data_IF_019068883063
#
_entry.id   IF_019068883063
#
_cell.length_a   1.000
_cell.length_b   1.000
_cell.length_c   1.000
_cell.angle_alpha   90.00
_cell.angle_beta   90.00
_cell.angle_gamma   90.00
#
_symmetry.space_group_name_H-M   'P 1'
#
loop_
_entity.id
_entity.type
_entity.pdbx_description
1 polymer ?
#
# COMPACT_ATOMS: atom_id res chain seq x y z
N UNK A 1 19.21 -45.52 -25.62
CA UNK A 1 19.23 -47.00 -26.62
C UNK A 1 17.85 -46.51 -27.06
N UNK A 2 16.87 -45.68 -27.08
CA UNK A 2 15.82 -45.28 -28.16
C UNK A 2 16.38 -44.41 -29.28
N UNK A 3 17.48 -43.95 -28.95
CA UNK A 3 17.82 -42.66 -29.61
C UNK A 3 18.92 -43.00 -30.93
N UNK A 4 19.59 -44.48 -30.13
CA UNK A 4 20.73 -44.80 -31.26
C UNK A 4 19.82 -45.67 -32.49
N UNK A 5 18.68 -45.64 -32.26
CA UNK A 5 17.91 -46.66 -33.56
C UNK A 5 17.19 -45.53 -34.28
N UNK A 6 17.20 -44.41 -34.89
CA UNK A 6 16.75 -43.27 -35.15
C UNK A 6 15.60 -43.35 -35.01
N UNK A 7 14.47 -43.51 -34.04
CA UNK A 7 12.98 -43.53 -34.14
C UNK A 7 13.04 -41.95 -33.13
N UNK A 8 13.58 -40.95 -33.04
CA UNK A 8 13.33 -39.69 -32.62
C UNK A 8 14.22 -38.57 -33.73
N UNK A 9 13.24 -38.13 -33.91
CA UNK A 9 13.56 -36.23 -34.83
C UNK A 9 14.84 -35.88 -34.43
N UNK A 10 15.66 -35.35 -34.58
CA UNK A 10 17.08 -34.30 -34.32
C UNK A 10 16.26 -32.71 -34.33
N UNK A 11 16.33 -32.00 -33.38
CA UNK A 11 15.86 -30.59 -33.64
C UNK A 11 17.21 -29.93 -34.38
N UNK A 12 16.77 -29.95 -35.51
CA UNK A 12 17.62 -28.89 -36.52
C UNK A 12 17.85 -27.13 -36.85
N UNK A 13 16.77 -26.79 -35.41
CA UNK A 13 16.98 -25.51 -35.36
C UNK A 13 17.90 -25.33 -34.08
N UNK A 14 19.36 -24.22 -34.21
CA UNK A 14 19.53 -23.57 -33.49
C UNK A 14 19.23 -22.83 -32.42
N UNK A 15 18.58 -23.01 -30.85
CA UNK A 15 17.79 -22.04 -30.39
C UNK A 15 19.35 -21.25 -29.53
N UNK A 16 19.01 -20.11 -30.35
CA UNK A 16 19.73 -19.11 -30.38
C UNK A 16 18.87 -18.28 -28.71
N UNK A 17 19.52 -18.61 -27.81
CA UNK A 17 19.19 -17.50 -26.52
C UNK A 17 19.52 -16.35 -26.59
N UNK A 18 18.52 -15.50 -27.38
CA UNK A 18 18.71 -14.19 -26.84
C UNK A 18 18.57 -14.04 -25.68
N UNK A 19 19.49 -13.99 -24.99
CA UNK A 19 19.58 -13.14 -23.58
C UNK A 19 18.69 -11.93 -23.11
N UNK A 20 17.69 -12.69 -22.38
CA UNK A 20 16.67 -11.30 -22.33
C UNK A 20 17.47 -9.71 -21.99
N UNK A 21 17.51 -8.45 -22.45
CA UNK A 21 17.96 -7.08 -22.05
C UNK A 21 17.93 -7.11 -20.85
N UNK A 22 18.97 -5.99 -20.44
CA UNK A 22 18.89 -6.04 -18.50
C UNK A 22 18.09 -5.23 -18.55
N UNK A 23 17.76 -4.03 -19.43
CA UNK A 23 16.44 -3.37 -18.85
C UNK A 23 15.18 -4.06 -19.01
N UNK A 24 14.70 -4.66 -19.63
CA UNK A 24 13.92 -6.07 -19.74
C UNK A 24 14.11 -6.54 -18.10
N UNK A 25 14.75 -6.86 -17.90
CA UNK A 25 14.96 -7.90 -16.29
C UNK A 25 14.55 -6.94 -15.35
N UNK A 26 15.10 -5.59 -15.50
CA UNK A 26 14.99 -4.65 -14.64
C UNK A 26 13.32 -4.01 -14.41
N UNK A 27 13.09 -3.84 -15.67
CA UNK A 27 11.27 -3.65 -15.71
C UNK A 27 10.42 -4.50 -14.84
N UNK A 28 10.86 -5.92 -15.21
CA UNK A 28 10.32 -7.16 -14.78
C UNK A 28 9.94 -7.36 -12.87
N UNK A 29 11.98 -6.75 -12.82
CA UNK A 29 12.09 -6.66 -10.90
C UNK A 29 11.51 -5.66 -10.55
N UNK A 30 11.55 -4.27 -10.93
CA UNK A 30 10.73 -3.41 -10.90
C UNK A 30 9.23 -3.26 -10.92
N UNK A 31 8.75 -4.13 -11.75
CA UNK A 31 7.17 -3.94 -11.81
C UNK A 31 7.22 -5.02 -10.43
N UNK A 32 7.76 -6.18 -10.42
CA UNK A 32 7.08 -6.92 -9.16
C UNK A 32 7.51 -6.86 -7.74
N UNK A 33 8.11 -5.29 -7.78
CA UNK A 33 8.40 -4.93 -6.45
C UNK A 33 7.67 -4.13 -6.08
N UNK A 34 6.52 -3.40 -7.14
CA UNK A 34 5.08 -2.34 -7.20
C UNK A 34 4.71 -2.78 -5.95
N UNK A 35 4.08 -1.89 -5.21
CA UNK A 35 3.27 -1.70 -4.12
C UNK A 35 1.79 -2.42 -4.55
N UNK A 36 1.45 -2.09 -5.70
CA UNK A 36 -0.07 -2.64 -6.02
C UNK A 36 0.18 -3.86 -6.83
N UNK A 37 1.15 -4.27 -7.31
CA UNK A 37 1.62 -5.93 -7.14
C UNK A 37 1.82 -6.84 -6.83
N UNK A 38 2.69 -6.22 -5.73
CA UNK A 38 2.99 -7.39 -4.56
C UNK A 38 3.20 -6.33 -3.40
N UNK A 39 2.48 -7.36 -1.87
CA UNK A 39 2.50 -6.63 -0.65
C UNK A 39 3.39 -7.26 0.24
N UNK A 40 4.10 -6.59 0.72
CA UNK A 40 5.31 -6.42 1.51
C UNK A 40 4.96 -6.90 2.89
N UNK A 41 5.44 -8.12 3.58
CA UNK A 41 5.12 -8.38 5.05
C UNK A 41 5.67 -7.36 5.54
N UNK A 42 4.94 -7.15 6.80
CA UNK A 42 4.81 -6.43 8.02
C UNK A 42 5.71 -7.04 8.92
N UNK A 43 5.88 -8.21 9.19
CA UNK A 43 6.76 -9.05 10.56
C UNK A 43 7.88 -9.16 10.68
N UNK A 44 8.12 -9.09 11.94
CA UNK A 44 9.54 -9.22 12.24
C UNK A 44 10.62 -10.37 11.36
N UNK A 45 9.61 -11.99 11.35
CA UNK A 45 9.48 -12.73 11.32
C UNK A 45 9.72 -13.31 9.94
N UNK A 46 8.64 -12.21 9.31
CA UNK A 46 8.29 -12.56 7.70
C UNK A 46 9.68 -12.28 6.36
N UNK A 47 10.85 -12.59 6.70
CA UNK A 47 12.26 -12.53 5.95
C UNK A 47 12.65 -13.87 5.38
N UNK A 48 13.13 -13.86 4.61
CA UNK A 48 14.10 -14.60 3.50
C UNK A 48 15.47 -14.60 3.61
N UNK A 49 17.02 -15.92 3.51
CA UNK A 49 17.49 -15.06 2.85
C UNK A 49 17.85 -15.93 1.44
N UNK A 50 18.55 -14.88 1.06
CA UNK A 50 18.57 -14.86 -0.52
C UNK A 50 20.42 -15.05 -0.56
N UNK A 51 20.74 -16.29 -1.35
CA UNK A 51 22.20 -15.91 -2.12
C UNK A 51 22.50 -15.36 -3.38
N UNK A 52 23.51 -14.39 -2.86
CA UNK A 52 24.00 -13.26 -4.57
C UNK A 52 24.56 -14.40 -4.82
N UNK A 53 24.82 -13.96 -6.10
CA UNK A 53 25.72 -14.19 -7.56
C UNK A 53 27.07 -14.25 -6.76
N UNK A 54 27.66 -13.56 -5.80
CA UNK A 54 28.72 -13.31 -5.56
C UNK A 54 29.12 -13.48 -4.43
N UNK A 55 28.37 -15.08 -3.99
CA UNK A 55 28.22 -15.57 -2.95
C UNK A 55 27.78 -15.73 -1.01
N UNK A 56 27.55 -14.37 -1.53
CA UNK A 56 26.81 -13.17 0.29
C UNK A 56 25.68 -13.59 0.45
N UNK A 57 25.31 -14.03 1.64
CA UNK A 57 24.19 -14.29 2.17
C UNK A 57 22.99 -12.82 2.46
N UNK A 58 22.14 -12.07 2.08
CA UNK A 58 21.01 -10.97 2.42
C UNK A 58 20.11 -11.33 2.73
N UNK A 59 19.51 -10.94 4.02
CA UNK A 59 18.52 -10.90 4.59
C UNK A 59 17.25 -9.93 3.76
N UNK A 60 16.42 -10.70 2.85
CA UNK A 60 15.41 -10.06 2.16
C UNK A 60 13.86 -10.00 3.22
N UNK A 61 12.76 -8.98 3.38
CA UNK A 61 11.72 -8.54 3.52
C UNK A 61 10.69 -9.46 2.85
N UNK A 62 9.94 -10.63 3.34
CA UNK A 62 8.81 -10.89 1.92
C UNK A 62 8.44 -10.21 1.50
N UNK A 63 8.10 -10.11 0.27
CA UNK A 63 6.82 -9.63 -0.47
C UNK A 63 5.93 -10.78 -0.92
N UNK A 64 4.18 -10.48 -1.44
CA UNK A 64 3.43 -11.75 -1.34
C UNK A 64 2.78 -11.04 -2.86
N UNK A 65 2.66 -11.73 -3.87
CA UNK A 65 2.23 -11.28 -5.10
C UNK A 65 0.74 -11.55 -4.88
N UNK A 66 0.39 -9.82 -4.71
CA UNK A 66 -1.46 -9.86 -4.61
C UNK A 66 -1.85 -10.12 -6.01
N UNK A 67 -1.72 -10.74 -7.15
CA UNK A 67 -2.05 -11.55 -8.42
C UNK A 67 -1.83 -13.02 -8.48
N UNK A 68 -2.01 -13.42 -9.12
CA UNK A 68 -1.63 -14.71 -9.89
C UNK A 68 -0.31 -14.49 -10.99
N UNK A 69 0.60 -15.22 -11.16
CA UNK A 69 1.77 -14.61 -11.96
C UNK A 69 0.87 -14.83 -13.07
N UNK A 70 0.04 -15.54 -14.35
CA UNK A 70 -0.82 -14.80 -15.44
C UNK A 70 -0.96 -13.63 -15.15
N UNK A 71 -1.84 -13.13 -13.98
CA UNK A 71 -2.28 -11.93 -13.99
C UNK A 71 -1.27 -10.75 -14.29
N UNK A 72 -0.28 -11.25 -12.78
CA UNK A 72 0.85 -10.06 -13.02
C UNK A 72 1.78 -9.89 -14.56
N UNK A 73 1.14 -11.11 -15.35
CA UNK A 73 2.56 -11.16 -16.62
C UNK A 73 1.47 -10.56 -17.40
N UNK A 74 0.06 -10.26 -17.55
CA UNK A 74 -0.93 -9.80 -18.23
C UNK A 74 -0.87 -8.10 -18.01
N UNK A 75 -0.92 -7.95 -17.18
CA UNK A 75 -0.19 -6.60 -16.52
C UNK A 75 0.36 -6.23 -16.72
N UNK A 76 1.80 -6.62 -16.90
CA UNK A 76 2.91 -5.82 -16.72
C UNK A 76 3.29 -5.50 -18.31
N UNK A 77 2.57 -6.80 -19.68
CA UNK A 77 2.42 -6.66 -20.54
C UNK A 77 1.97 -5.02 -21.30
N UNK A 78 0.61 -5.17 -20.48
CA UNK A 78 -0.30 -3.86 -20.57
C UNK A 78 0.03 -2.28 -20.35
N UNK A 79 1.29 -2.56 -19.07
CA UNK A 79 2.16 -1.02 -19.16
C UNK A 79 3.24 -0.74 -19.63
N UNK A 80 3.74 -1.93 -20.69
CA UNK A 80 4.93 -2.02 -20.89
C UNK A 80 4.64 -2.54 -22.75
N UNK A 81 3.85 -1.87 -23.44
CA UNK A 81 3.61 -2.03 -24.76
C UNK A 81 4.61 -1.88 -25.55
N UNK A 82 5.15 -2.65 -25.96
CA UNK A 82 6.44 -3.42 -26.77
C UNK A 82 7.51 -4.02 -26.67
N UNK A 83 7.36 -4.58 -24.86
CA UNK A 83 8.33 -5.70 -24.53
C UNK A 83 7.16 -6.95 -24.87
N UNK A 84 8.20 -7.50 -25.61
CA UNK A 84 7.84 -9.47 -25.57
C UNK A 84 8.54 -10.31 -24.46
N UNK A 85 8.09 -10.23 -23.57
CA UNK A 85 8.25 -11.52 -22.47
C UNK A 85 7.72 -12.79 -22.46
N UNK A 86 7.77 -13.62 -22.57
CA UNK A 86 6.87 -15.24 -22.53
C UNK A 86 6.34 -15.34 -20.74
N UNK A 87 5.65 -15.62 -20.27
CA UNK A 87 4.96 -15.99 -19.19
C UNK A 87 5.87 -16.67 -18.16
N UNK A 88 6.13 -17.41 -18.55
CA UNK A 88 7.73 -19.13 -18.15
C UNK A 88 8.87 -17.79 -17.87
N UNK A 89 9.51 -16.81 -18.42
CA UNK A 89 10.46 -16.45 -18.68
C UNK A 89 10.31 -15.37 -17.62
N UNK A 90 9.19 -14.53 -17.49
CA UNK A 90 8.20 -13.79 -16.31
C UNK A 90 8.75 -14.56 -14.91
N UNK A 91 8.01 -15.48 -15.04
CA UNK A 91 7.56 -16.19 -13.67
C UNK A 91 9.17 -16.40 -13.09
N UNK A 92 9.72 -16.75 -14.30
CA UNK A 92 11.61 -16.81 -13.85
C UNK A 92 11.69 -15.78 -12.74
N UNK A 93 11.67 -15.06 -13.68
CA UNK A 93 13.02 -13.73 -13.17
C UNK A 93 11.91 -12.75 -12.07
N UNK A 94 10.88 -13.46 -11.31
CA UNK A 94 10.35 -12.95 -9.99
C UNK A 94 11.42 -13.45 -8.78
N UNK A 95 11.64 -12.12 -8.51
CA UNK A 95 12.99 -12.20 -7.58
C UNK A 95 11.94 -13.23 -6.14
N UNK A 96 13.43 -13.96 -5.44
CA UNK A 96 13.12 -15.03 -4.56
C UNK A 96 12.13 -14.34 -3.43
N UNK A 97 12.51 -13.18 -2.94
CA UNK A 97 11.54 -12.42 -1.95
C UNK A 97 10.12 -12.03 -2.24
N UNK A 98 9.58 -12.34 -3.62
CA UNK A 98 8.53 -12.14 -3.64
C UNK A 98 7.71 -13.38 -4.13
N UNK A 99 7.06 -13.41 -2.95
CA UNK A 99 6.56 -15.07 -2.99
C UNK A 99 5.25 -14.82 -3.56
N UNK A 100 4.75 -16.63 -3.97
CA UNK A 100 3.23 -16.74 -4.72
C UNK A 100 2.60 -16.92 -3.51
N UNK A 101 1.09 -16.42 -4.32
CA UNK A 101 -0.15 -16.36 -3.24
C UNK A 101 -0.31 -17.61 -2.39
N UNK A 102 0.08 -18.85 -3.28
CA UNK A 102 0.11 -20.22 -2.39
C UNK A 102 1.34 -20.38 -1.86
N UNK A 103 2.24 -19.46 -1.81
CA UNK A 103 3.42 -20.17 -0.56
C UNK A 103 2.87 -19.20 0.91
N UNK A 104 1.80 -18.69 0.82
CA UNK A 104 1.18 -17.67 1.97
C UNK A 104 0.84 -19.06 3.16
N UNK A 105 1.45 -18.64 4.33
CA UNK A 105 0.15 -19.13 5.51
C UNK A 105 -0.53 -18.00 6.04
N UNK A 106 -2.21 -18.72 6.16
CA UNK A 106 -3.12 -17.77 6.41
C UNK A 106 -2.79 -16.33 5.88
N UNK A 107 -4.06 -16.09 4.74
CA UNK A 107 -4.39 -14.66 4.01
C UNK A 107 -5.01 -13.99 5.03
N UNK A 108 -3.89 -12.80 5.08
CA UNK A 108 -4.78 -11.82 6.57
C UNK A 108 -4.38 -10.26 5.44
N UNK A 109 -5.79 -9.04 6.14
CA UNK A 109 -5.40 -8.11 5.80
C UNK A 109 -5.83 -7.47 3.94
N UNK A 110 -6.63 -8.49 3.60
CA UNK A 110 -7.35 -7.95 2.20
C UNK A 110 -8.24 -6.85 2.48
N UNK A 111 -8.13 -6.22 1.41
CA UNK A 111 -8.85 -5.03 1.11
C UNK A 111 -11.06 -5.65 1.03
N UNK A 112 -11.65 -5.23 2.09
CA UNK A 112 -13.04 -5.64 2.52
C UNK A 112 -13.54 -5.29 0.92
N UNK A 113 -13.81 -3.86 0.15
CA UNK A 113 -14.59 -4.07 -1.09
C UNK A 113 -14.12 -4.89 -2.21
N UNK A 114 -12.44 -5.38 -2.61
CA UNK A 114 -12.29 -6.45 -3.53
C UNK A 114 -13.07 -7.71 -2.69
N UNK A 115 -12.86 -7.94 -1.71
CA UNK A 115 -12.87 -9.22 -0.77
C UNK A 115 -14.74 -9.27 -0.92
N UNK A 116 -15.50 -8.81 -0.58
CA UNK A 116 -16.46 -8.81 -0.63
C UNK A 116 -17.82 -8.61 -1.96
N UNK A 117 -16.80 -8.11 -3.35
CA UNK A 117 -17.42 -8.42 -4.25
C UNK A 117 -16.67 -9.99 -4.81
N UNK A 118 -15.43 -10.31 -4.44
CA UNK A 118 -15.05 -11.50 -5.10
C UNK A 118 -15.82 -13.02 -4.05
N UNK A 119 -16.37 -12.84 -3.30
CA UNK A 119 -17.15 -13.45 -2.14
C UNK A 119 -18.32 -13.51 -2.91
N UNK A 120 -19.00 -12.80 -3.67
CA UNK A 120 -20.01 -12.68 -4.22
C UNK A 120 -20.33 -13.37 -5.81
N UNK A 121 -19.02 -13.05 -6.53
CA UNK A 121 -18.52 -13.56 -7.82
C UNK A 121 -18.53 -14.91 -8.02
N UNK A 122 -18.00 -15.42 -6.68
CA UNK A 122 -17.18 -16.49 -6.53
C UNK A 122 -18.25 -17.54 -6.46
N UNK A 123 -19.71 -17.03 -5.74
CA UNK A 123 -20.89 -17.86 -5.37
C UNK A 123 -21.58 -17.88 -6.35
N UNK A 124 -21.35 -16.83 -6.92
CA UNK A 124 -22.49 -16.83 -8.27
C UNK A 124 -21.57 -17.74 -9.58
N UNK A 125 -20.66 -17.73 -9.36
CA UNK A 125 -19.82 -18.23 -10.88
C UNK A 125 -20.49 -19.73 -11.69
N UNK A 126 -20.92 -20.36 -10.87
CA UNK A 126 -21.70 -21.55 -11.26
C UNK A 126 -23.06 -21.45 -12.09
N UNK A 127 -23.62 -20.14 -11.52
CA UNK A 127 -25.02 -19.78 -11.87
C UNK A 127 -25.14 -18.34 -12.89
N UNK A 128 -24.39 -18.17 -13.38
CA UNK A 128 -24.46 -16.58 -14.20
C UNK A 128 -23.18 -17.64 -15.23
N UNK A 129 -23.89 -17.49 -16.60
CA UNK A 129 -23.18 -18.09 -18.11
C UNK A 129 -21.78 -17.50 -18.61
N UNK A 130 -21.12 -17.41 -19.07
CA UNK A 130 -19.68 -16.86 -19.25
C UNK A 130 -18.34 -16.47 -18.68
N UNK A 131 -17.94 -15.84 -19.00
CA UNK A 131 -16.34 -15.61 -17.75
C UNK A 131 -16.28 -14.44 -16.84
N UNK A 132 -18.31 -13.29 -16.47
CA UNK A 132 -17.56 -12.23 -16.14
C UNK A 132 -17.59 -12.65 -14.57
N UNK A 133 -18.34 -13.61 -14.26
CA UNK A 133 -17.90 -14.03 -12.66
C UNK A 133 -16.45 -14.72 -12.43
N UNK A 134 -15.69 -15.15 -13.15
CA UNK A 134 -14.55 -15.75 -13.41
C UNK A 134 -13.50 -15.25 -12.06
N UNK A 135 -13.34 -14.26 -12.00
CA UNK A 135 -12.38 -13.42 -11.05
C UNK A 135 -12.60 -11.85 -11.34
N UNK A 136 -11.98 -11.22 -10.30
CA UNK A 136 -12.67 -9.56 -9.88
C UNK A 136 -12.12 -8.91 -11.65
N UNK A 137 -11.29 -9.37 -12.28
CA UNK A 137 -10.82 -8.62 -13.31
C UNK A 137 -11.38 -8.63 -14.33
N UNK A 138 -12.17 -9.99 -14.42
CA UNK A 138 -13.20 -10.11 -15.77
C UNK A 138 -14.46 -9.53 -15.37
N UNK A 139 -14.85 -9.76 -14.02
CA UNK A 139 -15.38 -8.81 -13.59
C UNK A 139 -15.83 -7.19 -13.70
N UNK A 140 -14.40 -6.55 -13.80
CA UNK A 140 -14.39 -5.13 -13.97
C UNK A 140 -14.88 -5.01 -15.36
N UNK A 141 -13.83 -5.87 -16.48
CA UNK A 141 -14.00 -5.68 -17.24
C UNK A 141 -15.10 -5.96 -18.42
N UNK A 142 -15.92 -6.81 -17.58
CA UNK A 142 -16.72 -7.08 -18.06
C UNK A 142 -18.47 -5.77 -18.16
N UNK A 143 -18.14 -4.83 -17.23
CA UNK A 143 -19.39 -3.92 -16.48
C UNK A 143 -18.64 -2.89 -17.23
N UNK A 144 -17.07 -2.26 -17.93
CA UNK A 144 -17.17 -1.01 -18.01
C UNK A 144 -16.69 -0.89 -19.54
N UNK A 145 -16.75 -0.16 -20.57
CA UNK A 145 -15.91 0.36 -21.57
C UNK A 145 -14.50 0.43 -21.52
N UNK A 146 -14.20 1.04 -20.71
CA UNK A 146 -12.84 1.55 -20.32
C UNK A 146 -12.48 1.80 -18.95
N UNK A 147 -11.56 0.82 -18.08
CA UNK A 147 -10.95 0.95 -17.13
C UNK A 147 -10.27 2.08 -16.89
N UNK A 148 -9.82 2.61 -17.70
CA UNK A 148 -8.80 3.84 -17.99
C UNK A 148 -10.31 5.45 -17.06
N UNK A 149 -11.22 5.28 -17.64
CA UNK A 149 -12.19 6.58 -17.91
C UNK A 149 -13.02 6.39 -16.55
N UNK A 150 -13.04 7.74 -16.17
CA UNK A 150 -13.51 7.90 -14.21
C UNK A 150 -15.07 7.92 -14.65
N UNK A 151 -15.73 8.14 -15.89
CA UNK A 151 -17.53 7.95 -15.97
C UNK A 151 -17.71 6.47 -15.82
N UNK A 152 -16.73 5.85 -16.76
CA UNK A 152 -17.38 4.44 -16.32
C UNK A 152 -17.29 3.69 -15.46
N UNK A 153 -15.72 3.57 -14.42
CA UNK A 153 -15.86 3.86 -13.36
C UNK A 153 -16.28 4.59 -12.17
N UNK A 154 -17.10 5.33 -12.25
CA UNK A 154 -17.89 5.72 -11.49
C UNK A 154 -19.56 5.59 -11.63
N UNK A 155 -19.81 4.78 -12.71
CA UNK A 155 -20.67 4.07 -13.11
C UNK A 155 -22.30 5.27 -13.54
N UNK A 156 -21.38 6.53 -14.27
CA UNK A 156 -22.21 7.45 -14.92
C UNK A 156 -22.20 7.78 -16.67
N UNK A 157 -21.46 6.25 -16.89
CA UNK A 157 -21.13 6.53 -18.05
C UNK A 157 -22.88 5.84 -19.03
N UNK A 158 -23.10 6.84 -20.08
CA UNK A 158 -24.15 6.30 -20.78
C UNK A 158 -23.91 5.07 -21.57
N UNK A 159 -22.69 4.36 -22.15
CA UNK A 159 -22.94 3.14 -22.73
C UNK A 159 -22.68 2.50 -21.97
N UNK A 160 -22.14 1.59 -20.93
CA UNK A 160 -21.94 0.66 -19.95
C UNK A 160 -22.69 0.51 -18.74
N UNK A 161 -23.76 1.95 -18.69
CA UNK A 161 -24.57 1.39 -17.62
C UNK A 161 -25.24 0.55 -17.70
N UNK A 162 -25.59 -0.46 -18.92
CA UNK A 162 -26.51 -1.49 -18.92
C UNK A 162 -25.59 -3.14 -18.60
N UNK A 163 -24.38 -2.58 -18.80
CA UNK A 163 -23.53 -3.72 -18.85
C UNK A 163 -23.88 -4.91 -17.99
N UNK A 164 -23.77 -4.19 -16.52
CA UNK A 164 -24.36 -5.23 -15.40
C UNK A 164 -25.58 -6.43 -15.46
N UNK A 165 -26.60 -5.33 -15.99
CA UNK A 165 -28.11 -6.13 -16.72
C UNK A 165 -27.55 -7.42 -17.95
N UNK A 166 -26.55 -7.01 -18.48
CA UNK A 166 -26.48 -7.72 -20.35
C UNK A 166 -25.91 -8.85 -19.50
N UNK A 167 -24.43 -8.39 -18.81
CA UNK A 167 -23.22 -9.18 -18.62
C UNK A 167 -23.48 -10.55 -17.54
N UNK A 168 -24.57 -10.17 -16.26
CA UNK A 168 -24.95 -10.67 -15.09
C UNK A 168 -26.58 -11.22 -14.90
N UNK A 169 -27.38 -10.16 -14.78
CA UNK A 169 -28.58 -10.58 -14.57
C UNK A 169 -28.96 -11.25 -15.64
N UNK A 170 -28.96 -11.20 -17.06
CA UNK A 170 -29.50 -11.98 -17.73
C UNK A 170 -28.72 -13.16 -18.30
N UNK A 171 -27.59 -13.32 -18.10
CA UNK A 171 -26.87 -14.70 -17.89
C UNK A 171 -26.99 -15.56 -16.79
N UNK A 172 -27.99 -15.36 -15.74
CA UNK A 172 -28.33 -16.10 -14.78
C UNK A 172 -28.84 -17.25 -15.47
N UNK A 173 -28.71 -18.38 -14.74
CA UNK A 173 -29.24 -19.97 -15.49
C UNK A 173 -30.69 -20.29 -14.52
N UNK A 174 -30.65 -19.80 -13.44
CA UNK A 174 -31.52 -20.07 -12.67
C UNK A 174 -31.38 -19.08 -11.30
N UNK A 175 -32.51 -18.45 -11.29
CA UNK A 175 -32.45 -17.57 -10.36
C UNK A 175 -33.13 -17.77 -8.46
N UNK A 176 -33.89 -19.12 -8.99
CA UNK A 176 -34.61 -19.42 -7.75
C UNK A 176 -33.62 -20.23 -6.36
N UNK A 177 -32.38 -20.88 -7.27
CA UNK A 177 -31.46 -21.56 -6.85
C UNK A 177 -30.95 -21.30 -5.15
N UNK A 178 -31.27 -21.84 -3.93
CA UNK A 178 -30.50 -21.33 -3.07
C UNK A 178 -29.24 -21.89 -2.52
N UNK A 179 -28.05 -20.90 -2.46
CA UNK A 179 -26.57 -20.51 -2.63
C UNK A 179 -26.62 -20.10 -1.32
N UNK A 180 -25.35 -20.52 -0.31
CA UNK A 180 -24.67 -19.98 0.84
C UNK A 180 -23.59 -18.90 -0.06
N UNK A 181 -23.31 -17.92 0.42
CA UNK A 181 -21.83 -17.30 0.19
C UNK A 181 -21.37 -16.85 1.89
N UNK A 182 -20.47 -15.91 1.68
CA UNK A 182 -19.87 -14.97 3.30
C UNK A 182 -19.59 -13.64 2.85
N UNK A 183 -19.60 -12.66 3.48
CA UNK A 183 -19.69 -11.59 3.68
C UNK A 183 -18.75 -10.84 4.68
N UNK A 184 -17.66 -9.62 4.56
CA UNK A 184 -16.92 -9.41 5.73
C UNK A 184 -18.22 -8.04 6.42
N UNK A 185 -18.78 -7.57 7.76
CA UNK A 185 -19.77 -7.08 7.84
C UNK A 185 -18.42 -6.42 9.25
N UNK A 186 -18.80 -5.13 9.85
CA UNK A 186 -18.62 -4.08 10.44
C UNK A 186 -19.59 -4.69 11.45
N UNK A 187 -19.40 -5.24 12.48
CA UNK A 187 -20.55 -5.37 13.68
C UNK A 187 -19.49 -4.72 15.12
N UNK A 188 -20.37 -3.32 15.65
CA UNK A 188 -19.44 -2.60 16.64
C UNK A 188 -18.22 -2.29 16.25
N UNK A 189 -17.10 -3.12 16.67
CA UNK A 189 -15.71 -2.96 16.83
C UNK A 189 -14.99 -3.07 16.29
N UNK A 190 -15.50 -4.76 15.00
CA UNK A 190 -14.92 -5.93 14.89
C UNK A 190 -15.52 -5.94 13.61
N UNK A 191 -14.95 -6.59 12.45
CA UNK A 191 -15.42 -6.94 11.03
C UNK A 191 -14.78 -8.50 11.13
N UNK A 192 -16.45 -9.24 10.86
CA UNK A 192 -16.71 -10.48 10.95
C UNK A 192 -17.08 -11.04 9.67
N UNK A 193 -16.33 -12.36 9.32
CA UNK A 193 -16.76 -13.33 8.09
C UNK A 193 -18.25 -14.16 8.28
N UNK A 194 -19.34 -13.91 8.00
CA UNK A 194 -20.60 -14.22 8.10
C UNK A 194 -21.08 -14.78 6.65
N UNK A 195 -21.63 -15.77 7.73
CA UNK A 195 -22.19 -16.86 6.03
C UNK A 195 -23.86 -16.16 6.36
N UNK A 196 -24.31 -15.96 4.75
CA UNK A 196 -25.66 -16.12 4.30
C UNK A 196 -25.97 -16.78 3.32
N UNK A 197 -27.41 -16.95 3.67
CA UNK A 197 -27.94 -18.05 2.48
C UNK A 197 -29.04 -16.99 1.98
N UNK A 198 -29.67 -17.67 1.23
CA UNK A 198 -30.87 -16.47 0.30
C UNK A 198 -30.73 -17.27 -1.99
N UNK A 199 -31.52 -16.80 -2.27
CA UNK A 199 -31.43 -16.95 -3.37
C UNK A 199 -30.40 -16.89 -4.52
N UNK A 200 -30.13 -17.31 -5.96
CA UNK A 200 -29.53 -16.39 -6.96
C UNK A 200 -30.05 -14.96 -6.92
N UNK A 201 -30.98 -15.02 -7.05
CA UNK A 201 -31.80 -13.55 -7.08
C UNK A 201 -31.02 -12.52 -5.77
N UNK A 202 -31.07 -12.74 -5.39
CA UNK A 202 -30.39 -11.83 -3.69
C UNK A 202 -29.15 -12.02 -4.22
N UNK A 203 -28.81 -12.78 -4.03
CA UNK A 203 -27.05 -12.39 -4.07
C UNK A 203 -26.46 -11.79 -5.37
N UNK A 204 -27.27 -11.61 -6.31
CA UNK A 204 -27.29 -10.60 -7.89
C UNK A 204 -27.95 -9.06 -7.14
N UNK A 205 -28.83 -9.07 -6.67
CA UNK A 205 -28.95 -7.99 -6.00
C UNK A 205 -28.19 -7.33 -5.29
N UNK A 206 -27.57 -7.82 -4.08
CA UNK A 206 -26.42 -7.55 -2.97
C UNK A 206 -25.24 -7.11 -4.11
N UNK A 207 -25.09 -8.03 -5.11
CA UNK A 207 -23.80 -7.79 -6.00
C UNK A 207 -23.86 -6.30 -6.55
N UNK A 208 -25.41 -6.16 -7.11
CA UNK A 208 -25.74 -4.83 -7.81
C UNK A 208 -25.22 -3.80 -6.79
N UNK A 209 -25.74 -4.02 -5.82
CA UNK A 209 -25.33 -2.61 -5.06
C UNK A 209 -23.91 -2.34 -4.64
N UNK A 210 -23.21 -3.31 -4.46
CA UNK A 210 -21.96 -3.04 -4.29
C UNK A 210 -21.22 -2.42 -5.57
N UNK A 211 -21.43 -2.64 -6.97
CA UNK A 211 -20.79 -2.51 -8.29
C UNK A 211 -20.22 -0.94 -8.03
N UNK A 212 -21.49 -0.18 -7.83
CA UNK A 212 -20.38 1.34 -7.61
C UNK A 212 -19.74 1.55 -7.13
N UNK A 213 -19.11 1.19 -5.42
CA UNK A 213 -18.50 1.56 -4.50
C UNK A 213 -17.38 0.77 -5.09
N UNK A 214 -17.72 -0.82 -5.35
CA UNK A 214 -16.43 -1.37 -5.81
C UNK A 214 -15.88 -0.54 -6.81
N UNK A 215 -16.02 -0.01 -8.45
CA UNK A 215 -15.75 0.01 -9.22
C UNK A 215 -14.90 1.74 -9.13
N UNK A 216 -15.59 2.70 -8.49
CA UNK A 216 -15.03 4.03 -7.97
C UNK A 216 -14.13 3.30 -7.08
N UNK A 217 -13.86 2.80 -6.14
CA UNK A 217 -12.49 1.84 -5.38
C UNK A 217 -11.45 1.73 -6.28
N UNK A 218 -11.79 0.48 -7.08
CA UNK A 218 -10.99 -0.15 -8.31
C UNK A 218 -10.21 1.27 -8.99
N UNK A 219 -10.59 2.28 -9.76
CA UNK A 219 -10.31 3.04 -10.12
C UNK A 219 -9.61 4.02 -9.12
N UNK A 220 -9.89 4.26 -7.89
CA UNK A 220 -9.22 5.84 -7.21
C UNK A 220 -7.68 4.92 -7.02
N UNK A 221 -7.64 3.13 -6.67
CA UNK A 221 -6.80 3.07 -6.14
C UNK A 221 -5.74 2.98 -7.50
N UNK A 222 -6.11 2.90 -8.59
CA UNK A 222 -5.29 2.32 -9.91
C UNK A 222 -4.57 4.34 -9.93
N UNK A 223 -5.47 5.01 -9.83
CA UNK A 223 -5.12 6.42 -10.07
C UNK A 223 -4.14 7.01 -9.01
N UNK A 224 -4.28 6.37 -7.99
CA UNK A 224 -3.17 6.84 -6.50
C UNK A 224 -2.00 5.98 -6.96
N UNK A 225 -2.07 4.88 -7.09
CA UNK A 225 -0.87 4.09 -7.28
C UNK A 225 -0.08 4.70 -8.61
N UNK A 226 -0.53 4.89 -9.71
CA UNK A 226 -0.42 5.49 -10.88
C UNK A 226 0.48 6.89 -10.87
N UNK A 227 -0.09 7.71 -9.61
CA UNK A 227 0.30 8.88 -9.47
C UNK A 227 1.53 9.06 -8.56
N UNK A 228 1.57 8.18 -7.87
CA UNK A 228 2.84 8.20 -6.71
C UNK A 228 3.95 7.30 -7.92
N UNK A 229 3.77 6.35 -8.24
CA UNK A 229 4.87 5.75 -9.09
C UNK A 229 5.72 6.91 -10.59
N UNK A 230 4.57 7.57 -10.60
CA UNK A 230 5.19 8.79 -11.62
C UNK A 230 5.93 9.93 -10.81
N UNK A 231 5.63 10.61 -9.79
CA UNK A 231 6.13 11.39 -8.86
C UNK A 231 7.55 10.71 -8.18
N UNK A 232 7.65 9.40 -7.62
CA UNK A 232 8.61 8.71 -7.70
C UNK A 232 9.70 9.08 -8.61
N UNK A 233 9.45 8.80 -10.10
CA UNK A 233 10.20 8.63 -11.23
C UNK A 233 10.65 10.34 -11.35
N UNK A 234 9.64 11.23 -11.37
CA UNK A 234 9.87 12.54 -11.49
C UNK A 234 10.50 13.17 -10.36
N UNK A 235 11.28 12.70 -9.45
CA UNK A 235 11.62 13.33 -7.78
C UNK A 235 13.33 13.83 -8.21
N UNK A 236 13.24 14.44 -7.83
CA UNK A 236 14.75 15.11 -7.69
C UNK A 236 14.82 15.71 -6.14
N UNK A 237 16.16 16.51 -6.43
CA UNK A 237 16.99 17.28 -4.97
C UNK A 237 15.62 18.76 -4.71
N UNK A 238 15.34 19.02 -5.90
CA UNK A 238 13.98 20.35 -5.53
C UNK A 238 13.10 19.45 -5.14
N UNK A 239 12.68 18.94 -5.46
CA UNK A 239 11.25 18.19 -5.70
C UNK A 239 11.37 16.79 -5.17
N UNK A 240 10.88 16.25 -3.84
CA UNK A 240 11.37 14.83 -3.53
C UNK A 240 9.54 14.24 -3.05
N UNK A 241 9.62 13.25 -3.17
CA UNK A 241 8.53 12.20 -2.61
C UNK A 241 8.57 11.63 -1.23
N UNK A 242 7.37 11.43 -0.56
CA UNK A 242 7.86 11.53 1.09
C UNK A 242 6.80 10.53 1.46
N UNK A 243 6.50 9.18 1.46
CA UNK A 243 5.83 8.07 1.98
C UNK A 243 5.83 7.98 3.53
N UNK A 244 5.12 8.19 4.13
CA UNK A 244 4.72 8.46 5.94
C UNK A 244 3.54 7.23 6.38
N UNK A 245 4.39 6.61 7.44
CA UNK A 245 2.50 5.87 8.34
C UNK A 245 3.45 5.28 9.51
N UNK A 246 2.46 4.73 10.08
CA UNK A 246 2.58 4.57 11.71
C UNK A 246 3.13 2.54 11.43
N UNK A 247 4.20 2.17 11.23
CA UNK A 247 4.41 0.96 12.03
C UNK A 247 3.61 0.36 12.96
N UNK A 248 3.30 -1.09 13.20
CA UNK A 248 2.86 -1.97 14.40
C UNK A 248 3.67 -1.56 15.42
N UNK A 249 3.13 -1.11 16.50
CA UNK A 249 3.87 -0.85 17.44
C UNK A 249 4.53 -2.15 18.20
N UNK A 250 6.05 -1.71 18.74
CA UNK A 250 6.64 -2.52 18.66
C UNK A 250 6.45 -3.07 20.64
N UNK A 251 6.07 -4.44 21.06
CA UNK A 251 5.94 -4.71 22.27
C UNK A 251 7.21 -5.18 23.11
N UNK A 252 7.65 -4.52 23.67
CA UNK A 252 8.84 -4.60 24.56
C UNK A 252 9.02 -6.31 25.21
N UNK A 253 9.73 -6.92 24.77
CA UNK A 253 10.02 -8.08 25.19
C UNK A 253 11.41 -8.60 25.76
N UNK A 254 11.39 -9.42 26.62
CA UNK A 254 12.49 -9.77 27.49
C UNK A 254 12.83 -10.84 27.10
N UNK A 255 13.76 -11.40 27.00
CA UNK A 255 14.77 -12.69 27.22
C UNK A 255 14.31 -13.33 28.12
N UNK A 256 14.44 -14.66 27.86
CA UNK A 256 14.27 -15.25 29.44
C UNK A 256 13.14 -14.11 30.37
N UNK A 257 12.09 -13.88 29.86
CA UNK A 257 10.78 -13.28 30.64
C UNK A 257 10.25 -14.78 31.44
N UNK A 258 9.78 -13.98 32.95
CA UNK A 258 9.11 -15.10 33.94
C UNK A 258 7.84 -15.04 33.39
N UNK A 259 7.35 -16.05 33.86
CA UNK A 259 5.76 -16.35 33.13
C UNK A 259 4.96 -15.03 33.54
N UNK A 260 4.77 -14.31 34.93
CA UNK A 260 4.17 -13.16 35.24
C UNK A 260 4.35 -12.03 34.53
N UNK A 261 5.65 -12.04 33.49
CA UNK A 261 5.63 -10.99 32.75
C UNK A 261 4.69 -10.64 31.55
N UNK A 262 4.17 -11.75 31.20
CA UNK A 262 3.93 -11.90 29.97
C UNK A 262 2.11 -10.85 29.96
N UNK A 263 1.88 -10.42 30.67
CA UNK A 263 0.99 -9.90 31.14
C UNK A 263 0.74 -8.24 30.75
N UNK A 264 1.89 -7.43 30.89
CA UNK A 264 2.02 -6.64 31.12
C UNK A 264 3.21 -5.32 30.02
N UNK A 265 2.89 -5.76 29.14
CA UNK A 265 3.73 -5.69 27.79
C UNK A 265 3.91 -4.15 27.26
N UNK A 266 4.83 -3.39 27.51
CA UNK A 266 4.83 -1.82 27.64
C UNK A 266 5.58 -1.82 25.97
N UNK A 267 4.48 -0.79 25.24
CA UNK A 267 4.76 -0.88 23.41
C UNK A 267 5.18 0.21 22.86
N UNK A 268 6.24 0.16 21.79
CA UNK A 268 7.21 1.54 21.30
C UNK A 268 6.01 1.98 20.31
N UNK A 269 5.54 2.82 19.72
CA UNK A 269 4.73 3.32 18.58
C UNK A 269 6.26 3.97 17.65
N UNK A 270 6.31 3.40 16.44
CA UNK A 270 7.37 3.90 15.43
C UNK A 270 6.26 4.66 14.27
N UNK A 271 7.04 5.72 14.16
CA UNK A 271 6.46 6.53 12.70
C UNK A 271 8.01 6.39 11.82
N UNK A 272 7.11 5.76 10.41
CA UNK A 272 8.27 5.64 9.44
C UNK A 272 7.92 6.29 8.59
N UNK A 273 8.70 6.69 7.65
CA UNK A 273 9.17 7.53 6.09
C UNK A 273 10.42 7.77 5.45
N UNK A 274 9.90 7.02 4.17
CA UNK A 274 10.50 7.36 3.15
C UNK A 274 10.54 8.26 2.31
N UNK A 275 11.63 8.83 2.28
CA UNK A 275 11.66 10.07 0.63
C UNK A 275 12.60 9.53 -0.43
N UNK A 276 12.01 9.46 -1.71
CA UNK A 276 12.94 9.67 -2.97
C UNK A 276 13.41 11.07 -2.98
N UNK A 277 14.46 10.60 -3.83
CA UNK A 277 15.47 12.01 -4.33
C UNK A 277 15.99 11.61 -5.29
N UNK A 278 15.45 10.82 -6.62
CA UNK A 278 16.33 10.86 -8.20
C UNK A 278 17.15 9.34 -7.55
N UNK A 279 18.46 9.60 -7.14
CA UNK A 279 18.99 8.34 -6.76
C UNK A 279 19.68 8.62 -5.47
N UNK A 280 18.88 9.39 -4.99
CA UNK A 280 19.21 9.36 -3.26
C UNK A 280 17.57 8.90 -2.55
N UNK A 281 18.36 8.22 -1.60
CA UNK A 281 16.94 7.83 -0.80
C UNK A 281 17.35 7.76 0.64
N UNK A 282 16.10 8.60 1.49
CA UNK A 282 16.59 8.14 3.41
C UNK A 282 15.34 7.99 3.57
N UNK A 283 15.72 7.02 4.35
CA UNK A 283 14.59 5.68 5.15
C UNK A 283 14.66 6.26 6.79
N UNK A 284 13.58 6.89 7.24
CA UNK A 284 13.58 7.37 8.86
C UNK A 284 12.50 6.21 9.60
N UNK A 285 12.95 5.98 10.79
CA UNK A 285 12.20 5.38 11.39
C UNK A 285 12.41 6.12 13.10
N UNK A 286 11.14 6.66 13.42
CA UNK A 286 10.88 7.44 14.98
C UNK A 286 10.42 6.93 15.65
N UNK A 287 10.79 6.19 16.43
CA UNK A 287 10.37 5.79 18.17
C UNK A 287 9.47 6.33 18.95
N UNK A 288 8.61 6.34 19.49
CA UNK A 288 7.99 6.94 20.52
C UNK A 288 7.70 5.75 21.54
N UNK A 289 7.87 6.37 22.99
CA UNK A 289 6.98 5.73 24.10
C UNK A 289 5.66 6.07 24.17
N UNK A 290 5.69 7.56 23.41
CA UNK A 290 4.05 7.50 23.25
C UNK A 290 3.24 6.82 22.38
N UNK A 291 2.15 5.88 22.38
CA UNK A 291 1.64 5.44 21.58
C UNK A 291 0.03 6.15 21.17
N UNK A 292 -0.45 7.27 21.45
CA UNK A 292 -1.63 8.24 21.31
C UNK A 292 -1.94 8.47 19.92
N UNK A 293 -0.50 8.27 19.06
CA UNK A 293 -1.05 8.69 17.49
C UNK A 293 -1.48 9.59 17.21
N UNK A 294 -1.53 11.26 18.03
CA UNK A 294 -2.63 12.33 17.89
C UNK A 294 -1.94 13.31 17.14
N UNK A 295 -2.45 13.99 16.96
CA UNK A 295 -2.12 15.15 15.96
C UNK A 295 -0.90 15.90 16.17
N UNK A 296 -0.28 15.73 17.61
CA UNK A 296 0.56 16.58 17.70
C UNK A 296 2.12 15.78 17.56
N UNK A 297 2.10 14.53 18.16
CA UNK A 297 2.57 13.12 17.93
C UNK A 297 3.24 13.48 16.39
N UNK A 298 2.29 13.35 15.31
CA UNK A 298 2.26 13.24 13.72
C UNK A 298 2.99 14.74 13.45
N UNK A 299 2.55 16.03 13.56
CA UNK A 299 3.40 17.10 13.44
C UNK A 299 4.78 17.30 13.84
N UNK A 300 4.99 16.48 15.49
CA UNK A 300 6.74 16.31 15.42
C UNK A 300 7.41 15.76 14.85
N UNK A 301 6.59 14.36 14.13
CA UNK A 301 7.59 13.11 13.14
C UNK A 301 7.75 14.26 11.99
N UNK A 302 6.98 14.58 11.95
CA UNK A 302 7.35 15.72 10.10
C UNK A 302 8.03 16.90 10.35
N UNK A 303 8.04 17.87 11.63
CA UNK A 303 8.67 18.67 11.70
C UNK A 303 10.18 18.06 11.90
N UNK A 304 10.46 16.82 11.96
CA UNK A 304 11.70 16.12 12.57
C UNK A 304 12.32 15.82 11.06
N UNK A 305 11.35 15.13 10.88
CA UNK A 305 11.72 14.81 9.16
C UNK A 305 11.69 16.07 7.85
N UNK A 306 11.18 16.94 7.92
CA UNK A 306 11.29 18.08 6.74
C UNK A 306 13.03 18.90 7.67
N UNK A 307 12.72 18.77 8.95
CA UNK A 307 14.27 19.56 8.88
C UNK A 307 15.48 18.62 8.75
N UNK A 308 15.55 17.52 9.34
CA UNK A 308 16.84 16.82 8.42
C UNK A 308 16.87 16.80 6.94
N UNK A 309 15.62 16.48 6.39
CA UNK A 309 15.32 16.62 4.64
C UNK A 309 16.24 18.03 4.03
N UNK A 310 15.85 19.00 4.70
CA UNK A 310 16.44 20.51 4.62
C UNK A 310 17.84 20.70 4.95
N UNK A 311 18.73 19.74 5.81
CA UNK A 311 20.04 19.57 5.97
C UNK A 311 20.44 18.99 4.73
N UNK A 312 19.90 17.86 4.41
CA UNK A 312 20.46 17.16 3.44
C UNK A 312 20.34 17.51 1.45
N UNK A 313 19.20 18.30 1.57
CA UNK A 313 18.93 18.66 0.90
C UNK A 313 18.92 20.08 0.60
N UNK A 314 19.66 21.25 0.02
CA UNK A 314 19.54 22.50 1.13
C UNK A 314 18.76 23.48 0.11
N UNK A 315 18.36 22.78 -1.56
CA UNK A 315 17.92 23.63 -2.43
C UNK A 315 16.28 22.77 -2.65
N UNK A 316 15.92 22.53 -1.39
CA UNK A 316 14.52 21.26 -1.68
C UNK A 316 13.36 22.66 -1.97
N UNK A 317 12.24 22.23 -2.54
CA UNK A 317 11.15 23.65 -2.83
C UNK A 317 10.01 22.90 -2.54
N UNK A 318 9.99 21.85 -2.87
CA UNK A 318 8.69 21.06 -2.70
C UNK A 318 8.77 19.20 -2.57
N UNK A 319 7.93 19.44 -1.49
CA UNK A 319 7.29 17.80 -1.07
C UNK A 319 6.46 17.62 -1.07
N UNK A 320 6.14 16.42 -1.82
CA UNK A 320 4.87 15.37 -2.20
C UNK A 320 5.06 14.36 -1.05
N UNK A 321 3.98 14.08 0.07
CA UNK A 321 3.66 13.28 1.31
C UNK A 321 2.48 12.39 0.39
N UNK A 322 2.82 11.16 0.69
CA UNK A 322 1.80 9.54 0.41
C UNK A 322 1.66 9.42 1.67
N UNK A 323 0.60 8.84 2.19
CA UNK A 323 0.02 8.37 3.08
C UNK A 323 -1.56 7.61 2.85
N UNK A 324 -1.03 5.99 3.73
CA UNK A 324 -2.66 6.15 4.07
C UNK A 324 -3.92 7.19 4.18
N UNK A 325 -4.92 6.21 4.14
CA UNK A 325 -6.26 7.24 4.54
C UNK A 325 -6.72 7.37 5.84
N UNK A 326 -5.95 6.82 7.00
CA UNK A 326 -6.17 7.17 8.34
C UNK A 326 -6.57 8.16 8.85
N UNK A 327 -8.42 8.02 8.97
CA UNK A 327 -8.70 9.04 10.00
C UNK A 327 -8.27 9.68 11.12
N UNK A 328 -7.46 8.65 12.09
CA UNK A 328 -7.14 9.36 13.59
C UNK A 328 -5.75 10.11 13.07
N UNK A 329 -5.30 9.97 12.14
CA UNK A 329 -3.60 10.33 11.67
C UNK A 329 -3.30 11.37 11.26
N UNK A 330 -3.67 10.60 9.92
CA UNK A 330 -3.30 11.64 8.74
C UNK A 330 -4.58 12.42 8.17
N UNK A 331 -5.50 11.33 7.54
CA UNK A 331 -6.83 12.33 6.86
C UNK A 331 -7.63 12.93 7.48
N UNK A 332 -7.27 14.04 8.20
CA UNK A 332 -8.32 14.58 9.18
C UNK A 332 -7.56 16.19 9.30
N UNK A 333 -8.62 17.44 9.12
CA UNK A 333 -8.68 18.21 8.93
C UNK A 333 -7.43 19.38 9.73
N UNK A 334 -6.86 18.56 11.31
CA UNK A 334 -5.72 18.82 12.04
C UNK A 334 -4.46 18.96 10.59
N UNK A 335 -4.01 18.19 10.13
CA UNK A 335 -2.97 17.80 9.11
C UNK A 335 -3.36 19.19 7.95
N UNK A 336 -4.37 18.95 7.41
CA UNK A 336 -4.57 19.75 6.52
C UNK A 336 -4.13 21.01 6.76
N UNK A 337 -4.73 21.90 7.98
CA UNK A 337 -4.35 23.08 8.65
C UNK A 337 -2.72 23.05 8.57
N UNK A 338 -2.05 22.40 9.40
CA UNK A 338 -0.35 22.24 9.72
C UNK A 338 0.05 21.67 8.41
N UNK A 339 -0.43 21.60 6.73
CA UNK A 339 0.31 21.92 5.72
C UNK A 339 0.42 23.07 5.42
N UNK A 340 -0.58 23.67 5.78
CA UNK A 340 -0.52 25.60 5.53
C UNK A 340 0.60 25.62 6.56
N UNK A 341 0.54 25.51 7.24
CA UNK A 341 1.96 25.86 8.63
C UNK A 341 2.91 25.69 8.04
N UNK A 342 3.53 24.36 7.85
CA UNK A 342 4.47 23.73 7.68
C UNK A 342 4.79 24.38 6.20
N UNK A 343 4.23 24.74 5.11
CA UNK A 343 4.60 25.30 3.80
C UNK A 343 5.20 26.50 4.14
N UNK A 344 4.56 27.16 4.81
CA UNK A 344 4.73 28.68 5.13
C UNK A 344 6.50 28.89 6.07
N UNK A 345 6.31 27.86 6.93
CA UNK A 345 7.25 27.83 8.30
C UNK A 345 8.60 27.70 8.24
N UNK A 346 8.45 26.37 6.63
CA UNK A 346 9.63 26.09 5.88
C UNK A 346 9.65 26.29 4.32
N UNK A 347 9.10 27.49 3.75
CA UNK A 347 9.35 28.42 2.91
C UNK A 347 9.47 26.56 1.81
N UNK A 348 8.28 25.99 1.44
CA UNK A 348 7.89 24.67 0.69
C UNK A 348 6.96 24.66 0.06
N UNK A 349 6.92 24.26 -0.92
CA UNK A 349 5.05 23.77 -1.83
C UNK A 349 4.81 22.23 -1.30
N UNK A 350 4.20 22.22 -0.58
CA UNK A 350 3.57 21.14 0.10
C UNK A 350 2.38 20.59 -0.63
N UNK A 351 2.06 19.36 -0.45
CA UNK A 351 0.80 18.31 -1.66
C UNK A 351 1.23 17.32 -0.01
N UNK A 352 -0.18 16.50 -0.08
CA UNK A 352 -0.33 14.98 0.32
C UNK A 352 -1.44 14.82 -0.27
N UNK A 353 -0.97 13.46 -0.71
CA UNK A 353 -2.02 12.43 -1.47
C UNK A 353 -2.51 11.28 -0.08
N UNK A 354 -3.48 10.92 -0.46
CA UNK A 354 -3.29 9.81 -0.04
C UNK A 354 -4.08 8.10 -0.90
N UNK A 355 -3.50 7.26 -0.43
CA UNK A 355 -3.50 6.00 -1.03
C UNK A 355 -5.41 5.52 -0.60
N UNK A 356 -5.40 4.44 -2.10
CA UNK A 356 -7.15 4.17 -1.32
C UNK A 356 -7.21 3.34 0.09
N UNK A 357 -8.42 3.01 0.38
CA UNK A 357 -8.41 2.71 1.61
C UNK A 357 -7.86 0.97 1.57
N UNK A 358 -7.37 0.60 2.33
CA UNK A 358 -6.11 -1.05 2.25
C UNK A 358 -5.32 -0.85 0.97
N UNK A 359 -4.97 0.08 0.56
CA UNK A 359 -3.99 0.00 -0.36
C UNK A 359 -2.31 0.37 -0.45
N UNK A 360 -2.48 1.42 0.74
CA UNK A 360 -1.21 2.20 0.84
C UNK A 360 -0.30 1.96 1.85
N UNK A 361 0.32 0.63 1.80
CA UNK A 361 1.30 -0.18 1.73
C UNK A 361 2.36 -0.60 1.24
N UNK A 362 3.28 -0.51 1.77
CA UNK A 362 4.72 0.17 1.04
C UNK A 362 6.08 -0.08 1.96
N UNK A 363 7.37 0.51 1.33
CA UNK A 363 8.77 0.52 2.27
C UNK A 363 8.46 0.97 3.54
N UNK A 364 7.68 2.20 3.97
CA UNK A 364 7.06 1.99 5.32
C UNK A 364 6.70 1.12 6.19
N UNK A 365 6.28 -0.13 5.41
CA UNK A 365 6.17 -1.13 6.81
C UNK A 365 7.39 -1.82 6.84
N UNK A 366 8.18 -1.96 5.55
CA UNK A 366 9.21 -2.60 5.63
C UNK A 366 10.49 -2.16 6.53
N UNK A 367 10.71 -0.79 6.59
CA UNK A 367 11.54 -0.11 7.48
C UNK A 367 10.90 -0.14 8.84
N UNK A 368 9.90 -0.54 9.12
CA UNK A 368 8.94 -0.70 10.66
C UNK A 368 9.54 -2.16 11.08
N UNK A 369 9.19 -3.42 9.86
CA UNK A 369 9.92 -4.37 9.62
C UNK A 369 10.94 -4.79 9.98
N UNK A 370 11.93 -4.20 9.86
CA UNK A 370 13.77 -4.07 9.26
C UNK A 370 13.97 -3.72 10.99
N UNK A 371 13.78 -2.60 11.83
CA UNK A 371 14.04 -1.93 12.40
C UNK A 371 14.00 -2.76 13.66
N UNK A 372 12.44 -3.37 14.03
CA UNK A 372 11.93 -4.37 15.22
C UNK A 372 12.29 -5.34 15.03
N UNK A 373 13.25 -5.90 13.56
CA UNK A 373 13.85 -6.99 13.70
C UNK A 373 15.33 -6.93 13.81
N UNK A 374 16.34 -5.86 13.83
CA UNK A 374 17.39 -5.37 14.20
C UNK A 374 17.71 -5.16 15.92
N UNK A 375 16.26 -4.83 16.33
CA UNK A 375 16.59 -4.34 17.94
C UNK A 375 16.11 -5.62 18.59
N UNK A 376 15.39 -6.60 17.94
CA UNK A 376 14.88 -8.52 18.07
C UNK A 376 16.24 -8.86 18.28
N UNK A 377 16.81 -8.92 17.56
CA UNK A 377 18.34 -10.06 17.49
C UNK A 377 19.29 -9.33 18.77
N UNK A 378 19.31 -7.94 18.94
CA UNK A 378 19.88 -7.30 20.38
C UNK A 378 19.15 -8.33 21.49
N UNK A 379 18.07 -7.98 21.48
CA UNK A 379 17.41 -8.71 22.63
C UNK A 379 17.33 -9.98 22.88
N UNK A 380 17.53 -11.13 21.66
CA UNK A 380 18.28 -12.29 21.51
C UNK A 380 19.80 -12.65 22.49
N UNK A 381 20.31 -11.13 22.38
CA UNK A 381 21.70 -11.15 22.39
C UNK A 381 21.97 -10.78 23.88
N UNK A 382 20.68 -10.98 24.65
CA UNK A 382 20.53 -10.31 25.83
C UNK A 382 20.81 -9.28 26.31
N UNK A 383 20.73 -8.07 25.35
CA UNK A 383 20.40 -6.88 25.41
C UNK A 383 19.11 -6.13 25.97
N UNK A 384 19.43 -5.43 26.86
CA UNK A 384 17.78 -4.71 27.19
C UNK A 384 17.31 -3.39 26.45
N UNK A 385 15.85 -3.34 25.97
CA UNK A 385 15.20 -2.43 25.28
C UNK A 385 14.36 -2.46 25.82
N UNK A 386 13.91 -0.67 26.62
CA UNK A 386 13.21 -0.58 27.68
C UNK A 386 12.16 0.95 27.32
N UNK A 387 12.75 1.18 26.59
CA UNK A 387 12.10 2.59 26.08
C UNK A 387 12.73 2.73 24.57
N UNK A 388 11.70 4.23 24.18
CA UNK A 388 11.98 4.45 22.85
C UNK A 388 13.86 4.67 22.74
N UNK A 389 14.60 5.43 23.55
CA UNK A 389 15.88 5.68 23.78
C UNK A 389 16.49 4.26 23.56
N UNK A 390 16.93 3.17 24.22
CA UNK A 390 17.64 2.07 24.17
C UNK A 390 16.88 1.26 22.84
N UNK A 391 15.69 1.25 21.93
CA UNK A 391 15.09 0.84 21.07
C UNK A 391 15.88 1.59 19.72
N UNK A 392 16.34 3.03 19.78
CA UNK A 392 17.08 3.68 19.01
C UNK A 392 18.91 3.18 19.32
N UNK A 393 19.15 3.57 20.32
CA UNK A 393 20.70 2.42 20.50
C UNK A 393 20.91 1.49 20.05
N UNK A 394 20.45 0.70 20.37
CA UNK A 394 20.00 -1.04 19.75
C UNK A 394 20.18 -0.73 18.27
N UNK A 395 19.16 -0.31 17.66
CA UNK A 395 19.03 -0.38 16.79
C UNK A 395 20.54 0.32 15.77
N UNK A 396 21.04 1.86 16.07
CA UNK A 396 21.99 1.94 15.32
C UNK A 396 23.30 1.06 15.60
N UNK A 397 23.53 0.67 16.34
CA UNK A 397 24.38 -0.68 16.56
C UNK A 397 24.45 -1.84 15.33
N UNK A 398 23.08 -1.61 14.90
CA UNK A 398 23.03 -2.84 13.34
C UNK A 398 22.61 -1.80 12.03
N UNK A 399 22.51 -0.62 12.27
CA UNK A 399 22.53 0.32 11.10
C UNK A 399 22.69 1.27 10.94
N UNK A 400 23.53 1.72 9.76
CA UNK A 400 23.39 3.61 9.71
C UNK A 400 22.65 3.58 8.32
N UNK A 401 21.69 2.78 7.38
CA UNK A 401 20.88 3.18 6.69
C UNK A 401 19.79 3.44 6.93
N UNK A 402 19.30 3.71 7.60
CA UNK A 402 17.96 4.19 8.28
C UNK A 402 18.37 5.21 9.86
N UNK A 403 17.67 6.26 9.18
CA UNK A 403 17.86 7.69 10.40
C UNK A 403 16.66 7.37 11.50
N UNK A 404 17.48 6.95 12.63
CA UNK A 404 16.99 6.69 13.58
C UNK A 404 16.56 7.91 15.23
N UNK A 405 15.75 7.93 15.36
CA UNK A 405 15.61 9.41 16.08
C UNK A 405 14.12 9.26 17.07
N UNK A 406 14.72 9.27 18.33
CA UNK A 406 13.49 9.23 19.22
C UNK A 406 12.57 10.56 19.25
N UNK A 407 11.36 9.99 19.45
CA UNK A 407 10.67 11.43 19.61
C UNK A 407 9.53 11.09 21.04
N UNK A 408 10.35 12.09 21.80
CA UNK A 408 10.64 12.25 23.40
C UNK A 408 8.80 13.15 23.57
N UNK A 409 8.20 12.61 24.87
CA UNK A 409 7.10 13.28 25.57
C UNK A 409 7.15 15.20 25.31
N UNK A 410 8.70 15.29 25.90
CA UNK A 410 8.85 16.74 25.66
C UNK A 410 8.41 17.37 24.68
N UNK A 411 9.00 16.92 23.36
CA UNK A 411 9.20 17.25 21.98
C UNK A 411 7.10 17.61 21.29
N UNK A 412 6.82 16.42 22.05
CA UNK A 412 5.35 16.08 21.73
C UNK A 412 4.51 17.26 22.73
N UNK A 413 4.86 17.74 23.69
CA UNK A 413 3.97 18.37 24.39
C UNK A 413 4.42 19.96 23.67
N UNK A 414 5.53 20.01 23.45
CA UNK A 414 6.43 21.59 22.90
C UNK A 414 4.98 21.66 21.66
N UNK A 415 5.14 20.90 20.79
CA UNK A 415 4.65 20.97 19.25
C UNK A 415 2.70 20.92 20.17
N UNK A 416 2.41 20.33 21.14
CA UNK A 416 0.77 20.82 21.30
C UNK A 416 0.50 22.33 21.70
N UNK A 417 1.86 22.68 22.94
CA UNK A 417 1.85 24.45 23.00
C UNK A 417 2.31 25.22 22.12
N UNK A 418 2.63 24.77 21.05
CA UNK A 418 2.64 25.20 19.70
C UNK A 418 1.48 25.20 18.93
N UNK A 419 0.47 24.56 18.90
CA UNK A 419 -0.80 24.17 17.92
C UNK A 419 -2.19 24.29 18.61
N UNK A 420 -2.03 23.98 19.78
CA UNK A 420 -3.40 23.71 20.51
C UNK A 420 -4.63 24.94 20.01
N UNK A 421 -4.16 25.85 19.92
CA UNK A 421 -4.90 27.23 19.65
C UNK A 421 -5.25 26.98 18.57
N UNK A 422 -4.23 26.79 17.04
CA UNK A 422 -4.85 26.91 16.23
C UNK A 422 -5.73 25.79 15.58
N UNK A 423 -5.26 24.55 16.32
CA UNK A 423 -6.29 22.90 16.27
C UNK A 423 -7.59 23.50 16.58
N UNK A 424 -7.60 23.96 17.64
CA UNK A 424 -9.03 24.41 18.26
C UNK A 424 -9.48 25.22 17.48
N UNK A 425 -9.36 26.58 16.85
CA UNK A 425 -10.69 26.83 15.80
C UNK A 425 -10.32 26.46 14.33
N UNK A 426 -9.30 25.47 14.24
CA UNK A 426 -9.59 24.52 12.95
C UNK A 426 -11.13 24.24 12.34
N UNK A 427 -11.64 24.60 11.42
CA UNK A 427 -12.90 23.84 10.68
C UNK A 427 -13.29 22.61 10.33
N UNK A 428 -13.87 21.98 10.65
CA UNK A 428 -14.41 20.84 9.75
C UNK A 428 -14.21 20.87 8.38
N UNK A 429 -13.68 19.62 7.80
CA UNK A 429 -13.64 19.90 6.15
C UNK A 429 -14.32 19.17 5.72
N UNK A 430 -15.56 19.62 5.21
CA UNK A 430 -16.64 18.34 4.67
C UNK A 430 -16.02 17.59 3.68
N UNK A 431 -16.56 15.80 3.63
CA UNK A 431 -16.45 15.00 2.82
C UNK A 431 -14.79 14.44 2.89
N UNK A 432 -14.32 15.08 3.62
CA UNK A 432 -12.46 14.67 3.94
C UNK A 432 -12.18 13.60 3.53
N UNK A 433 -13.47 11.69 4.16
CA UNK A 433 -12.66 10.91 3.82
C UNK A 433 -12.85 10.35 2.50
N UNK A 434 -13.59 11.57 1.08
CA UNK A 434 -13.64 11.16 -0.27
C UNK A 434 -12.36 11.81 -0.98
N UNK A 435 -11.74 13.03 -0.29
CA UNK A 435 -10.55 13.64 -1.26
C UNK A 435 -9.31 12.47 -0.96
N UNK A 436 -8.86 12.47 -2.03
CA UNK A 436 -7.55 11.63 -1.67
C UNK A 436 -5.98 12.65 -2.39
N UNK A 437 -6.06 14.05 -2.38
CA UNK A 437 -5.40 14.83 -2.84
C UNK A 437 -5.64 16.05 -2.06
N UNK A 438 -4.59 16.94 -1.13
CA UNK A 438 -4.64 18.08 -0.73
C UNK A 438 -3.38 18.85 -1.27
N UNK A 439 -3.70 20.00 -1.76
CA UNK A 439 -2.23 20.82 -1.87
C UNK A 439 -2.37 22.35 -0.64
N UNK A 440 -1.50 22.41 -0.41
CA UNK A 440 -1.34 23.56 0.66
C UNK A 440 -1.14 25.02 -0.68
N UNK A 441 -1.85 25.69 -0.06
CA UNK A 441 -2.43 27.17 -1.00
C UNK A 441 -1.77 28.44 -0.07
N UNK A 442 -1.34 29.61 -0.24
CA UNK A 442 -1.47 30.66 0.63
C UNK A 442 -2.76 30.75 1.00
N UNK A 443 -2.86 32.18 1.80
CA UNK A 443 -3.45 32.83 2.71
C UNK A 443 -4.62 31.47 3.23
N UNK A 444 -4.24 30.79 4.35
CA UNK A 444 -5.22 29.76 4.97
C UNK A 444 -6.15 28.89 3.90
N UNK A 445 -5.42 28.45 3.35
CA UNK A 445 -6.17 27.64 1.88
C UNK A 445 -5.48 26.54 1.43
N UNK A 446 -6.09 25.62 0.96
CA UNK A 446 -5.66 24.11 0.69
C UNK A 446 -7.22 24.23 -1.14
N UNK A 447 -6.64 23.59 -1.53
CA UNK A 447 -7.05 23.12 -2.86
C UNK A 447 -6.77 21.78 -2.56
N UNK A 448 -8.72 20.84 -2.87
CA UNK A 448 -8.85 19.65 -2.37
C UNK A 448 -9.31 18.96 -3.87
N UNK A 449 -8.78 17.76 -4.30
CA UNK A 449 -9.47 16.90 -4.92
C UNK A 449 -9.91 15.57 -4.64
N UNK A 450 -10.52 14.86 -6.19
CA UNK A 450 -11.43 13.80 -5.62
C UNK A 450 -10.17 12.70 -5.59
N UNK A 451 -9.45 13.07 -5.95
CA UNK A 451 -8.05 11.95 -6.69
C UNK A 451 -6.84 12.70 -7.60
N UNK A 452 -5.89 12.51 -7.05
CA UNK A 452 -4.52 13.75 -7.15
C UNK A 452 -4.53 14.19 -8.93
N UNK A 453 -5.02 13.31 -9.97
CA UNK A 453 -4.64 13.73 -11.02
C UNK A 453 -6.02 14.49 -11.16
N UNK A 454 -7.30 14.32 -11.09
CA UNK A 454 -8.02 14.77 -11.50
C UNK A 454 -8.13 16.69 -11.58
N UNK A 455 -9.49 16.40 -12.87
CA UNK A 455 -9.00 18.32 -13.24
C UNK A 455 -10.07 18.46 -12.37
N UNK A 456 -10.94 18.10 -11.83
CA UNK A 456 -11.87 19.23 -11.00
C UNK A 456 -10.96 19.44 -9.58
N UNK A 457 -10.94 20.77 -9.09
CA UNK A 457 -10.95 20.72 -7.75
C UNK A 457 -11.78 21.77 -7.35
N UNK A 458 -11.48 21.74 -5.96
CA UNK A 458 -11.83 23.25 -5.06
C UNK A 458 -11.41 23.50 -4.16
N UNK A 459 -11.76 24.55 -3.20
CA UNK A 459 -11.07 25.33 -2.23
C UNK A 459 -11.10 25.54 -1.13
N UNK A 460 -10.82 24.78 0.13
CA UNK A 460 -11.53 24.87 1.21
C UNK A 460 -10.50 26.42 2.43
N UNK A 461 -11.27 27.03 2.76
CA UNK A 461 -10.05 28.08 3.53
C UNK A 461 -10.96 27.72 5.45
N UNK A 462 -9.82 28.13 5.79
CA UNK A 462 -9.83 27.52 7.55
C UNK A 462 -10.29 29.04 8.12
#
# INVERSE_FOLDING_TARGET
MAQSVGLLPIPTAPRVSRSLPLAVKNAILHFYERDDISYQMPGKRDTIVVKEQDGTRKTYQKSILLFNVREAHQMFLQDNPGIDVSRSVFAQLRPPYVMVKSSMPHRVCVCLYHQNVNLLIDALSKYVNGSACSDLQSFTTALVCDESNEQCMSSNCNYCSNNFKLNIENKVINENVKLKWFQWEHNRERVEKIEQEGTVKECVQILSQKVKQYLNHVFIKRQQSNFFEQMKADSDEKSIVVQVDYAENFSIQEQDAVQSAHWSTKTISIFTAHAWCGPLNFSFALPSDNITHNKYCVNTCLDYIIGELKQYLPDLKTIKFFSDGAASQFKQRFLFRNLIRLSIDCDLNLSWSFFATSHGKGVVDAIGGTVKRLVWQEILTKQQCKTATSFVLLAKNKTNTIILHEITQAAIDASEQKLQQIFNATRSVRDTQKLHHVTAIREDTIECRSYSQSTSCWTVKF
#
